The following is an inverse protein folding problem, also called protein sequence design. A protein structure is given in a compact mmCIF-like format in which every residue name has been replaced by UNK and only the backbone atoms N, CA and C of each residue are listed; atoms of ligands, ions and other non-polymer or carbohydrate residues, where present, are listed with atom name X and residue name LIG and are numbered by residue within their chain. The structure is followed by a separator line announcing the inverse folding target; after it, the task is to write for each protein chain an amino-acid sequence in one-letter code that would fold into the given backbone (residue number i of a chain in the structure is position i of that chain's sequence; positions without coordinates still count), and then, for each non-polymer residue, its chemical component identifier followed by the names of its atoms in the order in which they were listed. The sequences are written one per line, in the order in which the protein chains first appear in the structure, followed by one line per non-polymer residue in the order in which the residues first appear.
data_IF_474502095521
#
_entry.id   IF_474502095521
#
_cell.length_a   1.000
_cell.length_b   1.000
_cell.length_c   1.000
_cell.angle_alpha   90.00
_cell.angle_beta   90.00
_cell.angle_gamma   90.00
#
_symmetry.space_group_name_H-M   'P 1'
#
loop_
_entity.id
_entity.type
_entity.pdbx_description
1 polymer ?
#
# COMPACT_ATOMS: atom_id res chain seq x y z
N UNK A 1 -8.40 3.77 11.96
CA UNK A 1 -8.13 5.33 12.27
C UNK A 1 -9.23 6.03 12.58
N UNK A 2 -9.26 6.82 13.12
CA UNK A 2 -9.78 7.98 13.47
C UNK A 2 -10.66 8.88 12.45
N UNK A 3 -11.79 8.84 11.58
CA UNK A 3 -12.65 9.22 10.81
C UNK A 3 -12.44 10.34 10.90
N UNK A 4 -12.43 11.36 11.96
CA UNK A 4 -12.56 12.72 12.28
C UNK A 4 -10.98 13.45 12.41
N UNK A 5 -10.18 12.42 12.36
CA UNK A 5 -8.68 13.32 12.85
C UNK A 5 -8.30 12.37 11.35
N UNK A 6 -8.63 11.68 10.35
CA UNK A 6 -7.96 11.50 9.25
C UNK A 6 -8.51 10.65 8.58
N UNK A 7 -8.98 11.17 7.10
CA UNK A 7 -9.91 10.90 6.40
C UNK A 7 -9.51 9.27 5.48
N UNK A 8 -10.05 8.52 4.72
CA UNK A 8 -9.81 7.07 4.37
C UNK A 8 -9.16 8.01 2.96
N UNK A 9 -9.13 8.82 2.34
CA UNK A 9 -8.39 9.34 1.30
C UNK A 9 -6.73 9.55 1.74
N UNK A 10 -6.69 10.27 2.86
CA UNK A 10 -4.89 10.07 3.31
C UNK A 10 -4.50 9.02 3.21
N UNK A 11 -4.93 8.27 3.75
CA UNK A 11 -4.39 6.83 3.74
C UNK A 11 -3.95 5.96 2.74
N UNK A 12 -4.94 6.29 2.01
CA UNK A 12 -4.40 5.95 0.53
C UNK A 12 -3.50 6.48 -0.61
N UNK A 13 -3.35 8.01 -0.17
CA UNK A 13 -2.12 8.87 -0.32
C UNK A 13 -0.92 8.41 -0.34
N UNK A 14 -0.95 8.37 1.56
CA UNK A 14 0.39 7.72 1.77
C UNK A 14 0.37 5.92 1.88
N UNK A 15 -0.63 4.86 1.33
CA UNK A 15 -0.47 3.74 0.77
C UNK A 15 0.69 4.09 -0.75
N UNK A 16 0.43 4.37 -1.20
CA UNK A 16 0.29 4.93 -2.91
C UNK A 16 2.06 5.18 -2.78
N UNK A 17 2.58 6.26 -1.89
CA UNK A 17 4.01 7.04 -1.96
C UNK A 17 4.29 5.82 -0.92
N UNK A 18 4.25 5.19 -0.29
CA UNK A 18 4.84 4.26 0.68
C UNK A 18 5.19 2.88 0.39
N UNK A 19 5.04 2.70 -1.21
CA UNK A 19 5.73 1.04 -1.60
C UNK A 19 5.60 1.61 -2.79
N UNK A 20 6.43 0.04 -3.94
CA UNK A 20 6.50 0.50 -5.24
C UNK A 20 5.53 -0.63 -5.22
N UNK A 21 3.97 -0.02 -6.54
CA UNK A 21 2.54 -0.97 -6.40
C UNK A 21 3.15 -1.36 -7.61
N UNK A 22 3.93 -1.31 -8.57
CA UNK A 22 3.83 -1.98 -9.72
C UNK A 22 4.85 -3.22 -9.92
N UNK A 23 5.77 -3.87 -8.86
CA UNK A 23 6.56 -5.10 -8.50
C UNK A 23 5.47 -6.28 -8.34
N UNK A 24 4.12 -6.69 -8.30
CA UNK A 24 3.45 -8.03 -8.19
C UNK A 24 3.58 -8.37 -7.10
N UNK A 25 4.04 -10.04 -7.28
CA UNK A 25 4.29 -10.54 -5.86
C UNK A 25 5.98 -10.00 -5.12
N UNK A 26 6.28 -8.99 -5.01
CA UNK A 26 7.49 -8.62 -4.49
C UNK A 26 7.54 -7.19 -3.67
N UNK A 27 8.02 -6.56 -2.93
CA UNK A 27 8.60 -5.09 -2.77
C UNK A 27 10.39 -5.02 -2.50
N UNK A 28 10.24 -4.37 -3.61
CA UNK A 28 12.23 -4.08 -2.95
C UNK A 28 12.85 -5.56 -3.31
N UNK A 29 13.59 -6.21 -2.26
CA UNK A 29 14.55 -7.17 -2.45
C UNK A 29 13.21 -8.30 -1.69
N UNK A 30 12.39 -8.04 -0.83
CA UNK A 30 11.35 -9.76 -0.69
C UNK A 30 10.93 -9.73 -1.86
N UNK A 31 10.99 -10.72 -2.44
CA UNK A 31 10.37 -11.21 -3.36
C UNK A 31 9.61 -12.57 -2.99
N UNK A 32 8.30 -13.20 -3.18
CA UNK A 32 6.87 -13.95 -3.24
C UNK A 32 5.43 -13.45 -3.22
N UNK A 33 4.80 -14.09 -3.04
CA UNK A 33 3.10 -13.78 -3.03
C UNK A 33 2.78 -12.94 -1.48
N UNK A 34 3.76 -13.55 -0.94
CA UNK A 34 3.23 -12.80 0.53
C UNK A 34 3.57 -11.40 0.65
N UNK A 35 4.35 -10.54 -0.33
CA UNK A 35 5.02 -9.32 -0.79
C UNK A 35 4.25 -8.32 -0.95
N UNK A 36 3.01 -9.12 -1.81
CA UNK A 36 2.18 -8.56 -3.16
C UNK A 36 1.58 -7.16 -2.34
N UNK A 37 1.32 -5.85 -3.32
CA UNK A 37 0.79 -5.02 -2.93
C UNK A 37 -1.45 -5.11 -2.95
N UNK A 38 -1.36 -4.52 -2.08
CA UNK A 38 -3.04 -4.88 -1.83
C UNK A 38 -3.42 -4.01 -0.72
N UNK A 39 -4.91 -3.45 -1.14
CA UNK A 39 -5.65 -2.77 -0.25
C UNK A 39 -6.89 -3.70 0.26
N UNK A 40 -7.33 -3.54 1.18
CA UNK A 40 -8.44 -4.78 1.66
C UNK A 40 -9.69 -3.58 2.46
N UNK A 41 -10.71 -4.14 1.66
CA UNK A 41 -11.67 -2.62 2.12
C UNK A 41 -13.09 -3.72 2.65
N UNK A 42 -13.31 -2.58 3.47
CA UNK A 42 -15.00 -3.13 4.95
C UNK A 42 -16.10 -2.88 4.16
N UNK A 43 -15.90 -1.89 3.15
CA UNK A 43 -17.41 -2.00 1.97
C UNK A 43 -17.41 -0.64 1.32
N UNK A 44 -18.19 -0.87 0.36
CA UNK A 44 -18.40 -0.56 -0.96
C UNK A 44 -17.85 0.68 -1.35
N UNK A 45 -18.01 1.58 -0.36
CA UNK A 45 -17.40 3.09 -0.46
C UNK A 45 -15.50 3.36 -0.35
N UNK A 46 -15.57 2.01 0.68
CA UNK A 46 -13.89 1.99 0.45
C UNK A 46 -13.12 1.68 -0.64
N UNK A 47 -14.15 0.63 -1.28
CA UNK A 47 -13.57 -0.01 -2.46
C UNK A 47 -13.48 0.62 -3.65
N UNK A 48 -14.48 1.53 -3.85
CA UNK A 48 -15.03 2.45 -4.58
C UNK A 48 -13.80 3.82 -4.94
N UNK A 49 -13.71 3.83 -3.55
CA UNK A 49 -12.41 5.07 -3.15
C UNK A 49 -10.91 4.32 -3.46
N UNK A 50 -11.07 3.38 -3.74
CA UNK A 50 -9.61 2.67 -3.46
C UNK A 50 -9.41 2.07 -4.79
N UNK A 51 -10.19 1.81 -6.01
CA UNK A 51 -10.02 1.98 -7.66
C UNK A 51 -9.79 3.37 -8.26
N UNK A 52 -10.48 4.38 -7.80
CA UNK A 52 -10.48 5.74 -8.26
C UNK A 52 -9.14 5.81 -8.15
N UNK A 53 -8.31 6.04 -6.43
CA UNK A 53 -7.37 6.29 -6.29
C UNK A 53 -5.70 5.49 -7.00
N UNK A 54 -6.19 4.01 -7.56
CA UNK A 54 -5.56 2.98 -7.90
C UNK A 54 -5.13 4.16 -9.79
N UNK A 55 -6.71 4.31 -10.21
CA UNK A 55 -6.54 4.92 -11.38
C UNK A 55 -5.90 5.88 -11.54
N UNK A 56 -5.93 7.35 -10.56
CA UNK A 56 -5.03 8.30 -10.24
C UNK A 56 -4.06 7.88 -9.91
N UNK A 57 -3.89 7.15 -9.35
CA UNK A 57 -1.97 7.02 -9.09
C UNK A 57 -1.51 6.46 -10.48
N UNK A 58 -2.03 5.87 -11.05
CA UNK A 58 -1.76 4.79 -12.69
C UNK A 58 -1.24 5.86 -12.99
N UNK A 59 -2.21 6.68 -13.59
CA UNK A 59 -1.90 8.34 -14.54
C UNK A 59 -0.57 9.14 -14.14
N UNK A 60 -0.30 8.75 -12.82
CA UNK A 60 1.09 9.72 -12.15
C UNK A 60 2.33 9.19 -12.39
N UNK A 61 2.45 7.55 -12.12
CA UNK A 61 3.48 6.42 -12.40
C UNK A 61 4.06 6.87 -13.96
N UNK A 62 2.76 6.94 -15.20
CA UNK A 62 2.94 6.73 -16.07
C UNK A 62 4.13 7.67 -16.83
N UNK A 63 4.19 8.88 -15.99
CA UNK A 63 5.29 9.69 -15.95
C UNK A 63 6.76 9.34 -15.92
N UNK A 64 7.26 7.85 -15.12
CA UNK A 64 8.28 7.28 -14.73
C UNK A 64 8.19 5.97 -15.32
N UNK A 65 7.16 5.28 -15.47
CA UNK A 65 7.34 3.98 -15.36
C UNK A 65 6.07 3.53 -16.49
N UNK A 66 6.13 2.83 -17.52
CA UNK A 66 5.16 2.14 -18.29
C UNK A 66 4.83 0.32 -17.68
N UNK A 67 5.05 0.35 -16.24
CA UNK A 67 4.40 -0.76 -15.50
C UNK A 67 3.12 -0.60 -15.34
N UNK A 68 2.13 -1.47 -15.25
CA UNK A 68 0.69 -1.19 -14.56
C UNK A 68 0.94 -1.13 -13.05
N UNK A 69 0.14 -0.95 -11.94
CA UNK A 69 -0.30 -1.09 -10.87
C UNK A 69 -0.77 -2.55 -10.75
N UNK A 70 -0.21 -2.98 -9.49
CA UNK A 70 -0.45 -4.67 -9.57
C UNK A 70 -1.50 -4.37 -8.40
N UNK A 71 -1.53 -3.29 -7.15
CA UNK A 71 -2.37 -4.00 -6.17
C UNK A 71 -3.51 -4.47 -6.02
N UNK A 72 -3.75 -5.21 -5.42
CA UNK A 72 -5.19 -6.02 -5.34
C UNK A 72 -5.89 -5.13 -4.62
N UNK A 73 -7.43 -4.80 -5.03
CA UNK A 73 -8.42 -4.43 -4.06
C UNK A 73 -9.43 -5.32 -3.86
N UNK A 74 -9.80 -5.94 -2.94
CA UNK A 74 -10.35 -6.78 -2.18
C UNK A 74 -10.93 -6.79 -1.04
N UNK A 75 -12.41 -7.44 -0.59
CA UNK A 75 -13.22 -7.27 0.56
C UNK A 75 -11.89 -7.66 1.49
N UNK A 76 -12.01 -6.78 2.52
CA UNK A 76 -10.65 -7.73 3.75
C UNK A 76 -11.33 -8.87 4.20
N UNK A 77 -10.14 -9.91 4.04
CA UNK A 77 -10.18 -11.26 4.56
C UNK A 77 -10.09 -11.47 5.80
N UNK A 78 -10.16 -12.80 6.70
CA UNK A 78 -9.83 -12.56 8.00
C UNK A 78 -8.67 -12.32 8.16
N UNK A 79 -8.30 -11.46 9.02
CA UNK A 79 -6.80 -11.07 9.39
C UNK A 79 -6.42 -12.14 10.81
N UNK A 80 -5.16 -12.48 10.67
CA UNK A 80 -4.63 -13.28 11.24
C UNK A 80 -3.33 -12.62 11.92
N UNK A 81 -3.52 -12.28 13.53
CA UNK A 81 -1.79 -11.90 14.14
C UNK A 81 -0.87 -12.57 13.89
N UNK A 82 0.28 -11.98 13.06
CA UNK A 82 1.38 -12.41 13.13
C UNK A 82 2.29 -12.43 14.64
N UNK A 83 3.22 -13.27 14.76
CA UNK A 83 4.42 -13.54 16.08
C UNK A 83 4.25 -11.80 16.68
N UNK A 84 4.06 -12.42 18.04
CA UNK A 84 4.66 -10.96 18.65
C UNK A 84 6.36 -10.35 18.29
N UNK A 85 6.99 -11.01 17.96
CA UNK A 85 8.47 -10.14 17.39
C UNK A 85 8.33 -9.83 16.45
N UNK A 86 7.00 -10.07 15.64
CA UNK A 86 6.73 -8.75 14.03
C UNK A 86 6.32 -7.66 14.24
N UNK A 87 5.17 -7.73 15.70
CA UNK A 87 4.42 -6.21 15.68
C UNK A 87 5.40 -5.47 16.15
N UNK A 88 5.06 -4.45 15.32
CA UNK A 88 5.60 -3.16 16.05
C UNK A 88 7.44 -3.30 16.01
N UNK A 89 7.55 -4.46 14.97
CA UNK A 89 9.10 -4.38 15.12
C UNK A 89 10.02 -3.26 14.25
N UNK A 90 9.97 -2.66 13.66
CA UNK A 90 10.79 -1.30 13.14
C UNK A 90 10.50 -0.05 14.86
N UNK A 91 9.60 -0.32 15.44
CA UNK A 91 9.67 1.00 16.92
C UNK A 91 10.71 0.43 17.76
N UNK A 92 10.42 -1.09 17.96
CA UNK A 92 11.63 -1.22 18.60
C UNK A 92 13.04 -1.76 18.08
N UNK A 93 12.99 -1.41 16.77
CA UNK A 93 14.52 -1.65 16.05
C UNK A 93 14.60 -0.19 14.90
N UNK A 94 14.46 0.92 15.30
CA UNK A 94 14.69 1.81 14.24
C UNK A 94 15.36 1.98 13.58
N UNK A 95 16.55 1.26 13.62
CA UNK A 95 17.60 1.00 12.77
C UNK A 95 17.44 -0.28 12.12
N UNK A 96 16.10 -1.53 11.75
CA UNK A 96 16.19 -2.20 11.64
C UNK A 96 15.83 -2.71 9.70
N UNK A 97 15.63 -3.51 9.43
CA UNK A 97 15.48 -4.23 8.41
C UNK A 97 14.02 -3.23 7.93
N UNK A 98 14.57 -2.45 6.55
CA UNK A 98 12.95 -1.66 5.85
C UNK A 98 13.01 -1.98 4.30
N UNK A 99 12.74 -2.88 3.64
CA UNK A 99 13.06 -2.64 2.28
C UNK A 99 11.35 -1.65 1.66
N UNK A 100 10.78 -1.02 2.29
CA UNK A 100 10.27 -0.06 1.53
C UNK A 100 11.11 1.07 1.01
N UNK A 101 10.91 0.96 -0.43
CA UNK A 101 11.87 2.37 -0.91
C UNK A 101 10.24 2.64 -2.29
N UNK A 102 9.27 3.44 -1.99
CA UNK A 102 8.25 4.39 -2.66
C UNK A 102 8.54 4.21 -4.12
N UNK A 103 7.99 4.75 -5.10
CA UNK A 103 8.05 5.14 -6.22
C UNK A 103 9.23 6.86 -6.42
N UNK A 104 8.83 6.99 -5.43
CA UNK A 104 9.04 9.01 -6.09
C UNK A 104 8.30 9.65 -6.37
N UNK A 105 7.02 8.88 -6.87
CA UNK A 105 6.36 9.73 -7.71
C UNK A 105 4.74 9.82 -6.19
N UNK A 106 5.31 11.46 -5.93
CA UNK A 106 3.63 11.62 -5.42
C UNK A 106 2.18 11.78 -5.94
N UNK A 107 1.54 11.69 -5.22
CA UNK A 107 0.10 10.96 -4.90
C UNK A 107 -0.34 12.83 -5.66
N UNK A 108 -0.75 12.84 -6.98
CA UNK A 108 -1.52 14.15 -7.29
C UNK A 108 -2.57 14.47 -5.75
N UNK A 109 -2.55 15.74 -6.00
CA UNK A 109 -3.85 16.48 -5.45
C UNK A 109 -4.73 16.93 -6.02
#
# INVERSE_FOLDING_TARGET
FDPAAINYQSLLEAFWEGHNPTQGMRQGNDAGTQYRSGIYTFDDQQHSMAEDSRDHYQLALQQVTSAPVTTEILPAPTFYFAEAYHQQYLAKNPAGYCGLGGTGVCYPS
#
